data_IF_821280121496
#
_entry.id   IF_821280121496
#
_cell.length_a   1.000
_cell.length_b   1.000
_cell.length_c   1.000
_cell.angle_alpha   90.00
_cell.angle_beta   90.00
_cell.angle_gamma   90.00
#
_symmetry.space_group_name_H-M   'P 1'
#
loop_
_entity.id
_entity.type
_entity.pdbx_description
1 polymer ?
#
# COMPACT_ATOMS: atom_id res chain seq x y z
N UNK A 1 -2.32 11.46 26.72
CA UNK A 1 -1.14 10.90 25.94
C UNK A 1 0.23 10.84 26.81
N UNK A 2 0.92 11.67 28.37
CA UNK A 2 1.56 10.80 29.08
C UNK A 2 2.08 9.20 29.05
N UNK A 3 0.54 8.76 29.57
CA UNK A 3 0.47 7.42 30.06
C UNK A 3 0.75 6.87 28.59
N UNK A 4 0.96 7.04 27.13
CA UNK A 4 1.18 6.95 26.18
C UNK A 4 2.41 6.11 25.88
N UNK A 5 3.20 7.41 26.05
CA UNK A 5 4.48 7.56 26.17
C UNK A 5 5.78 6.77 27.12
N UNK A 6 4.70 6.51 28.57
CA UNK A 6 5.64 6.02 29.27
C UNK A 6 4.62 4.16 28.72
N UNK A 7 3.92 3.93 28.42
CA UNK A 7 3.81 2.70 27.93
C UNK A 7 4.49 2.40 26.62
N UNK A 8 4.94 3.15 25.83
CA UNK A 8 5.59 3.41 24.55
C UNK A 8 7.41 3.46 24.84
N UNK A 9 7.62 3.95 25.83
CA UNK A 9 8.90 3.57 26.28
C UNK A 9 9.01 2.27 26.98
N UNK A 10 7.90 1.50 28.08
CA UNK A 10 8.58 0.80 28.43
C UNK A 10 8.30 -0.63 27.55
N UNK A 11 7.55 -0.71 26.05
CA UNK A 11 7.46 -1.51 24.98
C UNK A 11 8.59 -1.77 24.24
N UNK A 12 9.46 -0.10 24.07
CA UNK A 12 10.49 -0.16 23.12
C UNK A 12 11.77 -1.25 23.87
N UNK A 13 11.93 -1.52 25.88
CA UNK A 13 12.81 -2.41 25.93
C UNK A 13 12.79 -3.42 26.15
N UNK A 14 11.34 -4.53 25.36
CA UNK A 14 11.31 -6.05 25.47
C UNK A 14 10.88 -5.98 24.09
N UNK A 15 10.97 -4.96 22.74
CA UNK A 15 10.36 -4.98 21.31
C UNK A 15 11.09 -4.85 20.69
N UNK A 16 11.52 -5.16 19.32
CA UNK A 16 12.03 -4.06 17.70
C UNK A 16 10.96 -3.39 17.23
N UNK A 17 9.87 -3.74 17.58
CA UNK A 17 8.58 -3.01 16.62
C UNK A 17 7.48 -3.00 17.39
N UNK A 18 6.61 -1.94 18.04
CA UNK A 18 5.29 -1.60 18.78
C UNK A 18 4.61 -1.03 17.99
N UNK A 19 3.68 -1.67 17.02
CA UNK A 19 2.66 -1.23 15.99
C UNK A 19 1.48 -0.22 17.36
N UNK A 20 1.03 1.02 17.16
CA UNK A 20 0.09 1.22 17.49
C UNK A 20 -1.12 1.94 16.09
N UNK A 21 -1.97 1.04 16.59
CA UNK A 21 -3.44 1.46 15.31
C UNK A 21 -4.05 2.75 15.89
N UNK A 22 -3.99 3.31 15.26
CA UNK A 22 -4.43 4.88 15.52
C UNK A 22 -5.71 4.81 15.08
N UNK A 23 -7.34 5.71 15.80
CA UNK A 23 -8.46 5.65 14.92
C UNK A 23 -8.02 6.46 14.36
N UNK A 24 -8.94 6.84 13.00
CA UNK A 24 -9.40 7.77 12.13
C UNK A 24 -9.52 8.66 12.54
N UNK A 25 -8.97 10.07 11.88
CA UNK A 25 -9.56 11.31 11.83
C UNK A 25 -8.39 12.02 13.06
N UNK A 26 -8.57 13.39 13.28
CA UNK A 26 -7.71 14.38 13.61
C UNK A 26 -7.97 14.61 15.52
N UNK A 27 -8.86 13.36 16.14
CA UNK A 27 -9.18 13.56 17.23
C UNK A 27 -8.45 13.17 18.67
N UNK A 28 -9.00 13.47 20.09
CA UNK A 28 -8.68 12.66 20.97
C UNK A 28 -7.67 11.63 20.99
N UNK A 29 -8.10 10.94 20.09
CA UNK A 29 -7.38 9.54 19.96
C UNK A 29 -5.98 9.07 19.42
N UNK A 30 -5.91 10.04 18.02
CA UNK A 30 -5.16 10.74 17.17
C UNK A 30 -3.66 11.07 18.07
N UNK A 31 -4.44 12.23 18.92
CA UNK A 31 -3.28 12.75 19.39
C UNK A 31 -2.46 11.42 20.50
N UNK A 32 -2.92 10.74 21.24
CA UNK A 32 -2.93 10.30 21.99
C UNK A 32 -1.54 9.05 21.72
N UNK A 33 -1.99 8.88 20.08
CA UNK A 33 -1.09 7.82 19.34
C UNK A 33 0.04 8.34 18.95
N UNK A 34 -0.05 9.28 18.62
CA UNK A 34 1.25 10.50 18.08
C UNK A 34 2.39 10.29 19.44
N UNK A 35 1.64 10.86 20.71
CA UNK A 35 2.33 10.97 21.36
C UNK A 35 3.40 10.24 22.24
N UNK A 36 3.35 8.96 21.98
CA UNK A 36 4.20 7.79 21.77
C UNK A 36 5.04 7.51 21.12
N UNK A 37 4.31 7.76 19.37
CA UNK A 37 4.77 7.46 18.12
C UNK A 37 6.47 7.84 17.98
N UNK A 38 7.22 7.01 17.44
CA UNK A 38 8.22 7.36 16.87
C UNK A 38 8.68 7.67 15.53
N UNK A 39 8.09 6.81 14.81
CA UNK A 39 7.64 7.11 13.32
C UNK A 39 6.63 6.97 12.64
N UNK A 40 5.48 7.37 11.79
CA UNK A 40 4.10 7.74 11.25
C UNK A 40 4.16 6.98 9.72
N UNK A 41 2.98 5.47 9.70
CA UNK A 41 3.01 5.48 8.46
C UNK A 41 1.83 5.94 8.28
N UNK A 42 1.11 6.71 7.06
CA UNK A 42 0.02 7.30 7.30
C UNK A 42 -0.58 6.64 5.76
N UNK A 43 -1.57 5.74 5.84
CA UNK A 43 -2.40 4.77 4.88
C UNK A 43 -3.72 5.99 4.14
N UNK A 44 -3.17 5.87 2.62
CA UNK A 44 -4.81 6.56 2.23
C UNK A 44 -5.01 5.91 1.06
N UNK A 45 -6.34 6.50 0.51
CA UNK A 45 -6.95 5.66 -0.96
C UNK A 45 -6.37 6.60 -2.05
N UNK A 46 -6.62 6.17 -3.35
CA UNK A 46 -6.37 7.08 -4.41
C UNK A 46 -7.93 7.96 -4.55
N UNK A 47 -8.09 8.82 -3.54
CA UNK A 47 -9.27 9.09 -3.55
C UNK A 47 -9.30 10.61 -3.37
N UNK A 48 -9.64 11.73 -4.09
CA UNK A 48 -9.27 13.13 -3.82
C UNK A 48 -9.56 13.52 -2.18
N UNK A 49 -11.08 12.97 -1.72
CA UNK A 49 -11.26 13.33 -0.73
C UNK A 49 -9.66 12.68 0.64
N UNK A 50 -9.78 11.31 0.55
CA UNK A 50 -8.68 10.69 1.53
C UNK A 50 -7.42 11.63 1.33
N UNK A 51 -6.47 11.92 0.18
CA UNK A 51 -5.80 12.28 -0.16
C UNK A 51 -5.74 13.75 0.30
N UNK A 52 -6.97 14.90 0.63
CA UNK A 52 -7.13 15.95 1.15
C UNK A 52 -7.21 15.73 2.38
N UNK A 53 -7.33 14.48 3.18
CA UNK A 53 -7.43 14.94 4.72
C UNK A 53 -6.34 14.33 5.01
N UNK A 54 -5.94 13.48 4.42
CA UNK A 54 -3.84 12.92 4.27
C UNK A 54 -3.20 14.23 4.70
N UNK A 55 -3.10 15.26 3.73
CA UNK A 55 -2.31 16.23 3.60
C UNK A 55 -2.46 17.09 5.23
N UNK A 56 -3.69 17.08 5.86
CA UNK A 56 -3.89 17.76 6.95
C UNK A 56 -2.81 16.73 7.61
N UNK A 57 -3.46 15.65 7.97
CA UNK A 57 -2.52 14.69 8.87
C UNK A 57 -1.46 14.98 8.77
N UNK A 58 -1.10 15.55 7.57
CA UNK A 58 0.65 15.16 7.59
C UNK A 58 1.06 16.30 8.25
N UNK A 59 0.43 17.34 8.31
CA UNK A 59 0.76 18.43 8.98
C UNK A 59 0.87 18.66 10.08
N UNK A 60 -0.12 17.78 11.01
CA UNK A 60 0.05 17.56 12.10
C UNK A 60 0.58 16.84 12.94
N UNK A 61 1.42 15.89 11.92
CA UNK A 61 2.27 15.00 12.57
C UNK A 61 3.77 15.52 12.41
N UNK A 62 3.94 16.64 11.29
CA UNK A 62 4.80 17.11 11.44
C UNK A 62 5.46 18.51 12.08
N UNK A 63 4.16 18.63 12.71
CA UNK A 63 4.02 19.82 13.79
C UNK A 63 4.23 19.14 14.94
N UNK A 64 4.42 17.69 15.34
CA UNK A 64 5.07 16.68 15.97
C UNK A 64 6.19 16.27 16.40
N UNK A 65 6.72 16.87 15.43
CA UNK A 65 8.21 16.37 14.64
C UNK A 65 8.06 15.10 14.31
N UNK A 66 7.18 14.06 13.74
CA UNK A 66 7.17 13.19 13.12
C UNK A 66 6.92 13.20 11.51
N UNK A 67 7.91 12.83 10.74
CA UNK A 67 7.72 13.10 9.64
C UNK A 67 7.41 11.62 8.67
N UNK A 68 5.98 11.74 8.17
CA UNK A 68 4.89 10.07 7.94
C UNK A 68 5.82 9.52 6.72
N UNK A 69 5.88 8.43 6.65
CA UNK A 69 5.79 7.63 5.31
C UNK A 69 4.45 7.28 4.71
N UNK A 70 4.19 6.91 3.89
CA UNK A 70 3.22 6.80 2.93
C UNK A 70 2.84 5.31 2.41
N UNK A 71 1.62 4.69 2.74
CA UNK A 71 1.12 3.58 1.96
C UNK A 71 -0.16 4.02 1.71
N UNK A 72 -0.44 3.75 -0.06
CA UNK A 72 -1.51 4.23 -0.90
C UNK A 72 -2.07 2.54 -0.90
N UNK A 73 -2.97 2.62 -0.78
CA UNK A 73 -4.09 1.38 -0.41
C UNK A 73 -5.22 1.72 -1.56
N UNK A 74 -5.46 -0.03 -2.11
CA UNK A 74 -6.80 -0.37 -3.26
C UNK A 74 -6.62 0.49 -4.28
N UNK A 75 -4.85 0.77 -4.63
CA UNK A 75 -4.77 1.13 -6.10
C UNK A 75 -5.28 0.40 -6.79
N UNK A 76 -5.74 0.40 -7.99
CA UNK A 76 -6.37 0.10 -9.13
C UNK A 76 -6.01 0.47 -10.40
N UNK A 77 -4.84 -0.23 -11.04
CA UNK A 77 -4.02 -0.18 -12.38
C UNK A 77 -5.23 0.36 -13.49
N UNK A 78 -6.36 -0.88 -13.55
CA UNK A 78 -7.17 -0.73 -14.32
C UNK A 78 -8.01 0.87 -14.60
N UNK A 79 -8.21 1.22 -13.25
CA UNK A 79 -9.03 2.26 -13.08
C UNK A 79 -8.11 3.79 -13.50
N UNK A 80 -6.96 3.61 -12.97
CA UNK A 80 -5.59 4.87 -13.97
C UNK A 80 -5.43 4.65 -15.33
N UNK A 81 -5.67 3.41 -15.84
CA UNK A 81 -5.45 3.44 -17.04
C UNK A 81 -6.51 4.18 -18.07
N UNK A 82 -7.59 4.04 -16.90
CA UNK A 82 -8.94 4.43 -17.47
C UNK A 82 -9.04 6.21 -17.14
N UNK A 83 -8.30 6.66 -16.20
CA UNK A 83 -8.07 8.01 -16.31
C UNK A 83 -9.09 8.31 -14.72
N UNK A 84 -9.98 7.58 -13.98
CA UNK A 84 -10.79 7.28 -13.39
C UNK A 84 -10.19 7.53 -11.90
N UNK A 85 -8.88 7.18 -11.65
CA UNK A 85 -8.23 7.18 -10.60
C UNK A 85 -6.81 8.11 -10.68
N UNK A 86 -6.35 8.60 -9.57
CA UNK A 86 -5.17 9.25 -9.86
C UNK A 86 -3.97 7.83 -9.73
N UNK A 87 -3.08 8.50 -10.35
CA UNK A 87 -1.67 7.44 -10.37
C UNK A 87 -1.17 7.75 -9.35
N UNK A 88 0.21 6.43 -8.75
CA UNK A 88 0.78 6.55 -7.37
C UNK A 88 1.84 8.23 -8.00
N UNK A 89 2.23 8.45 -8.83
CA UNK A 89 3.29 9.66 -8.64
C UNK A 89 2.48 11.45 -8.73
N UNK A 90 1.04 11.28 -9.18
CA UNK A 90 0.51 12.54 -8.70
C UNK A 90 0.15 12.22 -7.07
N UNK A 91 -0.03 11.56 -6.56
CA UNK A 91 -0.40 11.60 -5.25
C UNK A 91 1.05 11.66 -4.35
N UNK A 92 2.18 10.89 -4.73
CA UNK A 92 3.49 11.61 -4.25
C UNK A 92 3.57 12.85 -4.36
N UNK A 93 3.38 13.66 -5.59
CA UNK A 93 3.53 14.71 -5.39
C UNK A 93 2.95 15.71 -4.48
N UNK A 94 1.02 15.64 -4.49
CA UNK A 94 0.44 16.26 -3.87
C UNK A 94 0.84 16.12 -2.39
N UNK A 95 0.97 14.86 -2.15
CA UNK A 95 1.24 14.67 -0.15
C UNK A 95 2.73 15.07 -0.15
N UNK A 96 3.51 14.62 -1.04
CA UNK A 96 5.08 15.61 -0.45
C UNK A 96 5.91 14.71 0.47
N UNK A 97 5.54 13.63 0.62
CA UNK A 97 5.65 12.50 1.74
C UNK A 97 6.59 11.46 0.84
N UNK A 98 7.57 10.13 1.72
CA UNK A 98 8.32 9.37 1.35
C UNK A 98 7.28 8.47 1.02
N UNK A 99 7.56 7.41 -0.43
CA UNK A 99 6.03 6.61 -0.48
C UNK A 99 7.12 4.87 0.45
N UNK A 100 6.51 4.46 1.17
CA UNK A 100 6.92 3.33 1.37
C UNK A 100 6.50 1.62 0.71
N UNK A 101 5.30 2.57 0.46
CA UNK A 101 4.72 1.34 -0.81
C UNK A 101 3.23 1.32 -0.77
N UNK A 102 2.86 0.38 -1.79
CA UNK A 102 1.63 0.30 -2.54
C UNK A 102 1.15 -0.82 -2.39
N UNK A 103 -0.36 -0.64 -1.94
CA UNK A 103 -1.27 -2.31 -2.18
C UNK A 103 -2.18 -1.96 -2.69
N UNK A 104 -2.30 -3.57 -3.76
CA UNK A 104 -3.42 -3.14 -4.53
C UNK A 104 -4.98 -3.33 -4.51
N UNK A 105 -5.58 -2.94 -5.30
CA UNK A 105 -7.29 -3.85 -4.97
C UNK A 105 -6.96 -5.01 -5.13
N UNK A 106 -7.90 -5.67 -4.16
CA UNK A 106 -7.24 -7.34 -4.34
C UNK A 106 -8.46 -8.11 -3.52
N UNK A 107 -9.38 -9.03 -4.49
CA UNK A 107 -10.66 -9.64 -3.72
C UNK A 107 -9.98 -10.81 -2.51
N UNK A 108 -8.97 -10.81 -2.30
CA UNK A 108 -8.13 -11.98 -1.92
C UNK A 108 -8.24 -11.24 0.03
N UNK A 109 -8.40 -9.77 -0.31
CA UNK A 109 -8.04 -9.22 1.28
C UNK A 109 -9.10 -9.47 1.72
N UNK A 110 -10.85 -9.50 1.29
CA UNK A 110 -12.40 -9.74 1.70
C UNK A 110 -12.18 -11.50 2.31
N UNK A 111 -11.63 -11.92 1.10
CA UNK A 111 -11.79 -13.42 1.20
C UNK A 111 -10.96 -14.24 2.53
N UNK A 112 -9.77 -13.44 2.85
CA UNK A 112 -8.84 -13.67 4.14
C UNK A 112 -9.69 -13.48 5.12
N UNK A 113 -9.56 -11.91 5.28
CA UNK A 113 -10.44 -10.99 6.79
C UNK A 113 -11.72 -12.42 6.92
N UNK A 114 -12.50 -12.49 6.03
CA UNK A 114 -13.89 -13.48 6.54
C UNK A 114 -13.65 -15.05 6.86
N UNK A 115 -12.28 -15.20 6.64
CA UNK A 115 -11.26 -16.60 7.30
C UNK A 115 -10.65 -16.54 8.56
N UNK A 116 -10.75 -15.37 8.99
CA UNK A 116 -10.12 -14.76 10.15
C UNK A 116 -8.31 -15.32 9.79
N UNK A 117 -7.92 -15.23 8.47
CA UNK A 117 -6.55 -15.74 8.11
C UNK A 117 -5.35 -14.41 7.60
N UNK A 118 -4.71 -13.65 7.97
CA UNK A 118 -4.09 -12.87 7.76
C UNK A 118 -3.64 -13.30 6.27
N UNK A 119 -3.93 -12.15 5.07
CA UNK A 119 -3.41 -12.50 3.70
C UNK A 119 -1.91 -12.52 3.54
N UNK A 120 -1.24 -11.80 3.90
CA UNK A 120 0.45 -12.07 4.07
C UNK A 120 0.47 -13.55 4.03
N UNK A 121 -0.13 -14.48 4.45
CA UNK A 121 0.38 -15.75 4.56
C UNK A 121 0.28 -16.56 2.98
N UNK A 122 -0.88 -15.85 2.69
CA UNK A 122 -1.03 -16.82 0.94
C UNK A 122 -0.22 -15.73 -0.08
N UNK A 123 1.23 -16.23 -0.64
CA UNK A 123 1.73 -15.51 -2.01
C UNK A 123 1.26 -15.95 -3.28
N UNK A 124 -0.30 -16.30 -3.31
CA UNK A 124 -1.02 -15.70 -4.64
C UNK A 124 -1.73 -14.44 -4.93
N UNK A 125 -1.73 -13.92 -3.57
CA UNK A 125 -2.73 -12.83 -3.37
C UNK A 125 -1.31 -11.63 -3.79
N UNK A 126 -1.46 -10.54 -4.33
CA UNK A 126 -1.00 -9.63 -5.25
C UNK A 126 -0.87 -8.49 -3.83
N UNK A 127 -1.69 -8.27 -3.25
CA UNK A 127 -1.82 -7.83 -1.81
C UNK A 127 -0.98 -8.23 -0.94
N UNK A 128 -0.99 -9.87 -0.25
CA UNK A 128 0.17 -10.79 0.32
C UNK A 128 0.92 -10.35 -0.48
N UNK A 129 1.60 -9.95 -1.70
CA UNK A 129 3.17 -9.71 -1.70
C UNK A 129 3.40 -8.28 -1.53
N UNK A 130 2.13 -7.64 -1.57
CA UNK A 130 2.81 -5.81 -1.47
C UNK A 130 3.00 -5.62 0.17
N UNK A 131 2.07 -6.46 0.64
CA UNK A 131 2.23 -6.43 2.73
C UNK A 131 4.14 -6.77 2.96
N UNK A 132 5.05 -7.65 2.28
CA UNK A 132 5.64 -8.19 2.60
C UNK A 132 6.54 -7.67 2.20
N UNK A 133 6.90 -6.65 0.83
CA UNK A 133 7.81 -5.68 0.14
C UNK A 133 7.96 -4.63 1.41
N UNK A 134 6.37 -4.15 1.75
CA UNK A 134 6.65 -2.89 2.88
C UNK A 134 7.29 -3.49 3.77
N UNK A 135 6.79 -4.55 4.61
CA UNK A 135 7.08 -4.91 5.96
C UNK A 135 9.28 -4.70 5.55
N UNK A 136 9.69 -5.49 4.39
CA UNK A 136 10.79 -5.63 4.22
C UNK A 136 11.71 -4.46 4.36
N UNK A 137 10.79 -3.09 3.71
CA UNK A 137 11.34 -1.66 3.87
C UNK A 137 11.63 -1.21 4.91
N UNK A 138 10.62 -1.55 5.97
CA UNK A 138 10.33 -0.50 7.49
C UNK A 138 11.52 -1.57 8.38
N UNK A 139 12.24 -2.56 7.65
CA UNK A 139 13.54 -3.04 8.51
C UNK A 139 14.73 -3.44 7.98
N UNK A 140 14.56 -1.59 6.81
CA UNK A 140 15.92 -1.16 6.17
C UNK A 140 16.15 -1.82 4.83
N UNK A 141 15.51 -3.21 4.27
CA UNK A 141 15.90 -3.63 3.10
C UNK A 141 15.55 -2.46 1.92
N UNK A 142 16.54 -2.46 1.02
CA UNK A 142 16.52 -1.62 -0.31
C UNK A 142 15.80 -2.42 -1.15
N UNK A 143 14.20 -2.56 -1.39
CA UNK A 143 13.04 -3.57 -1.87
C UNK A 143 12.50 -2.46 -3.05
N UNK A 144 12.46 -2.77 -4.24
CA UNK A 144 11.90 -1.67 -5.49
C UNK A 144 10.40 -1.74 -5.57
N UNK A 145 10.29 -0.41 -5.54
CA UNK A 145 8.37 -0.18 -5.71
C UNK A 145 7.75 -0.90 -6.95
N UNK A 146 6.61 -1.72 -6.50
CA UNK A 146 6.32 -1.89 -7.46
C UNK A 146 6.17 -1.28 -8.73
N UNK A 147 6.22 -1.82 -10.38
CA UNK A 147 5.66 -1.57 -11.24
C UNK A 147 4.33 -1.38 -11.54
N UNK A 148 3.07 -0.88 -11.57
CA UNK A 148 2.15 -0.80 -11.32
C UNK A 148 1.64 -1.28 -13.24
N UNK A 149 2.63 -1.45 -14.12
CA UNK A 149 2.58 -2.35 -15.39
C UNK A 149 2.73 -3.78 -15.22
N UNK A 150 3.53 -4.13 -14.33
CA UNK A 150 3.48 -5.54 -14.09
C UNK A 150 2.34 -6.63 -13.88
N UNK A 151 2.35 -7.71 -14.69
CA UNK A 151 1.32 -8.30 -14.55
C UNK A 151 0.95 -8.89 -13.40
N UNK A 152 1.99 -8.99 -12.68
CA UNK A 152 2.30 -9.30 -11.60
C UNK A 152 1.09 -8.33 -10.25
N UNK A 153 1.39 -6.89 -10.63
CA UNK A 153 0.43 -6.08 -10.17
C UNK A 153 -1.08 -5.82 -10.41
N UNK A 154 -1.37 -5.73 -11.94
CA UNK A 154 -2.48 -6.63 -12.58
C UNK A 154 -3.35 -7.20 -12.09
N UNK A 155 -2.89 -8.18 -11.18
CA UNK A 155 -3.59 -9.01 -11.38
C UNK A 155 -4.60 -10.10 -12.74
N UNK A 156 -3.09 -9.56 -13.28
CA UNK A 156 -3.55 -10.18 -14.89
C UNK A 156 -1.90 -11.94 -14.95
N UNK A 157 -3.13 -12.65 -14.67
CA UNK A 157 -2.06 -14.18 -15.34
C UNK A 157 -1.72 -13.89 -16.59
N UNK A 158 -0.07 -13.60 -16.63
CA UNK A 158 0.46 -13.63 -17.67
C UNK A 158 -0.22 -14.93 -18.74
N UNK A 159 0.03 -14.46 -20.03
CA UNK A 159 -0.58 -15.58 -21.02
C UNK A 159 0.24 -16.48 -20.94
N UNK A 160 -0.27 -18.33 -20.60
CA UNK A 160 0.72 -18.99 -20.52
C UNK A 160 1.53 -19.07 -21.91
N UNK A 161 2.66 -20.04 -21.87
CA UNK A 161 3.68 -19.85 -23.00
C UNK A 161 2.97 -20.78 -24.39
N UNK A 162 2.14 -21.38 -24.06
CA UNK A 162 0.92 -22.05 -25.13
C UNK A 162 0.13 -21.12 -25.80
N UNK A 163 -0.47 -20.20 -24.72
CA UNK A 163 -1.63 -18.99 -25.42
C UNK A 163 -0.69 -18.45 -26.09
N UNK A 164 0.59 -17.97 -25.82
CA UNK A 164 1.47 -16.98 -26.54
C UNK A 164 1.96 -17.94 -28.13
N UNK A 165 1.84 -19.33 -27.84
CA UNK A 165 2.48 -19.88 -29.10
C UNK A 165 0.48 -19.87 -29.68
N UNK A 166 -0.62 -20.13 -29.21
CA UNK A 166 -1.35 -20.10 -29.99
C UNK A 166 -1.78 -18.90 -30.86
N UNK A 167 -1.43 -18.05 -30.53
CA UNK A 167 -2.05 -16.79 -31.36
C UNK A 167 -0.73 -16.56 -32.41
N UNK A 168 0.54 -16.69 -32.00
CA UNK A 168 1.38 -16.51 -33.64
C UNK A 168 1.18 -17.54 -34.08
N UNK A 169 0.43 -18.96 -34.34
CA UNK A 169 0.01 -20.13 -34.82
C UNK A 169 -0.92 -19.63 -35.56
N UNK A 170 -2.10 -19.03 -34.60
CA UNK A 170 -3.61 -18.30 -35.53
C UNK A 170 -3.21 -17.05 -36.38
N UNK A 171 -2.55 -16.22 -35.84
CA UNK A 171 -2.06 -15.08 -37.06
C UNK A 171 -1.04 -15.01 -38.06
N UNK A 172 -0.45 -16.45 -37.96
CA UNK A 172 0.36 -16.78 -39.10
C UNK A 172 -0.82 -18.04 -40.33
N UNK A 173 -2.18 -18.53 -39.79
CA UNK A 173 -3.08 -18.47 -40.42
C UNK A 173 -4.14 -18.11 -40.87
N UNK A 174 -4.04 -16.66 -40.53
CA UNK A 174 -5.15 -15.71 -41.16
C UNK A 174 -4.49 -14.77 -42.51
N UNK A 175 -3.08 -14.63 -42.05
CA UNK A 175 -2.66 -13.96 -43.56
C UNK A 175 -2.65 -14.28 -44.55
N UNK A 176 -3.16 -15.18 -45.19
CA UNK A 176 -3.18 -15.67 -46.79
C UNK A 176 -4.04 -15.56 -47.29
N UNK A 177 -5.09 -15.23 -46.97
CA UNK A 177 -6.24 -14.69 -48.17
C UNK A 177 -5.83 -12.94 -48.90
N UNK A 178 -5.12 -12.65 -49.56
CA UNK A 178 -4.92 -11.92 -50.45
C UNK A 178 -5.35 -12.36 -52.18
#
# INVERSE_FOLDING_TARGET
PEQMAQLSDALKQEFDFVLFDSPAGIEQGFRNAVAGAMEAILVTTPEVSAIRDADRVIGLLQAAGIDPWLIINRLSATMIQQGDMLDKDDIIDILGIPLLGIIPEDEGILISSNRGLPIVLNIEYTAGKAFRRIARRLIGEDVPLPDLTDPQFTGRKEPGFLTRLGKFFSTSLLGKEA
#
